data_IF_502087178390
#
_entry.id   IF_502087178390
#
_cell.length_a   1.000
_cell.length_b   1.000
_cell.length_c   1.000
_cell.angle_alpha   90.00
_cell.angle_beta   90.00
_cell.angle_gamma   90.00
#
_symmetry.space_group_name_H-M   'P 1'
#
loop_
_entity.id
_entity.type
_entity.pdbx_description
1 polymer ?
#
# COMPACT_ATOMS: atom_id res chain seq x y z
N UNK A 1 16.16 18.89 6.42
CA UNK A 1 17.81 18.33 6.20
C UNK A 1 18.21 18.37 4.91
N UNK A 2 17.76 18.00 3.88
CA UNK A 2 18.36 16.77 2.92
C UNK A 2 17.96 18.40 1.62
N UNK A 3 16.36 18.79 1.91
CA UNK A 3 16.06 19.95 1.21
C UNK A 3 16.80 21.39 0.93
N UNK A 4 17.64 21.70 1.68
CA UNK A 4 19.07 23.08 0.89
C UNK A 4 19.48 22.48 0.43
N UNK A 5 20.24 21.58 0.83
CA UNK A 5 21.69 20.95 0.26
C UNK A 5 21.91 20.00 -1.61
N UNK A 6 20.46 19.72 -1.98
CA UNK A 6 20.54 19.11 -3.14
C UNK A 6 19.85 19.98 -4.37
N UNK A 7 20.35 19.89 -4.81
CA UNK A 7 20.23 20.24 -6.48
C UNK A 7 19.00 19.81 -7.35
N UNK A 8 18.30 20.15 -7.92
CA UNK A 8 16.67 19.60 -8.08
C UNK A 8 16.68 18.62 -9.15
N UNK A 9 17.73 18.47 -9.68
CA UNK A 9 18.53 17.79 -11.05
C UNK A 9 18.19 16.17 -9.93
N UNK A 10 19.08 16.28 -9.40
CA UNK A 10 19.62 14.72 -8.49
C UNK A 10 18.22 14.51 -7.17
N UNK A 11 17.58 15.44 -7.41
CA UNK A 11 16.32 15.09 -5.88
C UNK A 11 15.46 13.79 -5.90
N UNK A 12 15.34 13.51 -7.16
CA UNK A 12 14.72 11.86 -7.01
C UNK A 12 15.54 10.62 -6.93
N UNK A 13 16.69 10.58 -7.75
CA UNK A 13 17.63 9.64 -7.07
C UNK A 13 18.34 9.64 -5.60
N UNK A 14 17.92 10.97 -5.11
CA UNK A 14 18.54 11.20 -3.32
C UNK A 14 17.40 10.67 -2.67
N UNK A 15 16.09 10.56 -2.90
CA UNK A 15 14.56 10.14 -2.48
C UNK A 15 15.15 8.27 -2.13
N UNK A 16 15.28 8.11 -3.40
CA UNK A 16 15.67 6.31 -3.55
C UNK A 16 16.42 6.08 -2.58
N UNK A 17 17.53 6.36 -2.68
CA UNK A 17 18.81 5.94 -1.96
C UNK A 17 18.66 6.05 -0.42
N UNK A 18 17.62 7.12 0.40
CA UNK A 18 17.04 7.28 1.66
C UNK A 18 15.98 6.55 1.88
N UNK A 19 14.87 5.69 1.08
CA UNK A 19 14.27 5.45 1.36
C UNK A 19 14.88 3.75 1.13
N UNK A 20 15.47 3.24 0.30
CA UNK A 20 16.44 1.88 -0.07
C UNK A 20 17.45 1.99 1.47
N UNK A 21 17.82 2.99 2.00
CA UNK A 21 18.74 2.67 2.73
C UNK A 21 17.78 2.01 4.48
N UNK A 22 16.57 2.94 4.23
CA UNK A 22 15.39 2.17 5.60
C UNK A 22 14.52 1.15 5.54
N UNK A 23 14.34 1.01 3.87
CA UNK A 23 13.83 -0.84 3.65
C UNK A 23 15.01 -1.76 3.63
N UNK A 24 16.47 -1.36 3.74
CA UNK A 24 17.21 -2.29 3.68
C UNK A 24 17.47 -3.26 5.27
N UNK A 25 17.81 -1.62 6.19
CA UNK A 25 17.59 -2.05 7.60
C UNK A 25 16.33 -3.18 8.03
N UNK A 26 15.26 -2.85 7.68
CA UNK A 26 14.12 -3.38 7.85
C UNK A 26 14.41 -4.51 7.26
N UNK A 27 14.70 -4.95 5.92
CA UNK A 27 14.98 -6.17 5.52
C UNK A 27 15.96 -6.75 6.81
N UNK A 28 16.95 -6.43 6.62
CA UNK A 28 18.04 -6.93 7.61
C UNK A 28 17.33 -7.54 9.15
N UNK A 29 16.38 -6.52 9.45
CA UNK A 29 15.55 -6.99 11.09
C UNK A 29 14.60 -8.14 10.87
N UNK A 30 14.21 -8.47 9.61
CA UNK A 30 13.17 -9.32 9.19
C UNK A 30 13.81 -10.77 8.82
N UNK A 31 15.15 -10.44 8.39
CA UNK A 31 16.35 -11.89 8.18
C UNK A 31 16.46 -12.09 9.49
N UNK A 32 16.92 -11.29 10.65
CA UNK A 32 16.96 -11.70 12.29
C UNK A 32 15.78 -12.03 13.52
N UNK A 33 14.87 -11.57 13.00
CA UNK A 33 14.13 -12.04 13.74
C UNK A 33 12.52 -12.78 13.43
N UNK A 34 12.36 -13.09 12.17
CA UNK A 34 11.14 -13.46 11.35
C UNK A 34 11.54 -14.01 10.31
N UNK A 35 12.71 -15.06 10.08
CA UNK A 35 12.82 -15.84 8.83
C UNK A 35 11.89 -16.22 8.07
N UNK A 36 10.59 -16.68 8.51
CA UNK A 36 9.82 -17.48 7.75
C UNK A 36 8.86 -16.03 6.85
N UNK A 37 8.96 -14.77 7.72
CA UNK A 37 8.17 -13.82 7.09
C UNK A 37 9.41 -12.93 5.51
N UNK A 38 10.43 -12.74 5.73
CA UNK A 38 11.96 -12.57 5.11
C UNK A 38 11.46 -13.54 3.63
N UNK A 39 11.38 -14.83 4.09
CA UNK A 39 11.01 -15.97 2.43
C UNK A 39 9.90 -15.35 1.88
N UNK A 40 8.81 -15.21 2.43
CA UNK A 40 7.60 -14.73 1.87
C UNK A 40 7.96 -13.31 1.16
N UNK A 41 8.47 -12.37 1.93
CA UNK A 41 8.64 -10.82 1.56
C UNK A 41 9.63 -10.34 0.73
N UNK A 42 10.49 -11.05 1.32
CA UNK A 42 12.15 -10.74 0.45
C UNK A 42 11.72 -10.30 -0.98
N UNK A 43 10.67 -10.87 -2.14
CA UNK A 43 10.67 -10.28 -3.28
C UNK A 43 9.67 -9.19 -3.71
N UNK A 44 9.34 -8.88 -2.41
CA UNK A 44 8.21 -7.79 -2.24
C UNK A 44 9.29 -6.01 -2.15
N UNK A 45 10.48 -6.64 -1.06
CA UNK A 45 11.16 -5.34 -0.23
C UNK A 45 11.98 -4.30 -1.73
N UNK A 46 12.69 -4.88 -2.74
CA UNK A 46 12.75 -4.04 -3.81
C UNK A 46 11.46 -3.37 -4.29
N UNK A 47 10.32 -4.21 -4.57
CA UNK A 47 9.16 -3.04 -4.75
C UNK A 47 8.71 -2.06 -3.87
N UNK A 48 8.97 -2.43 -2.71
CA UNK A 48 9.00 -1.10 -1.89
C UNK A 48 9.55 0.09 -2.31
N UNK A 49 11.06 -0.34 -2.35
CA UNK A 49 12.07 0.58 -2.78
C UNK A 49 11.47 1.87 -3.93
N UNK A 50 10.74 1.34 -4.79
CA UNK A 50 9.99 1.57 -6.01
C UNK A 50 8.84 2.29 -6.09
N UNK A 51 8.38 1.78 -5.12
CA UNK A 51 6.74 2.07 -4.75
C UNK A 51 6.65 3.86 -5.46
N UNK A 52 5.90 3.96 -6.58
CA UNK A 52 5.30 5.33 -6.97
C UNK A 52 4.54 6.09 -5.32
N UNK A 53 3.95 5.72 -5.01
CA UNK A 53 3.00 6.18 -3.47
C UNK A 53 4.38 6.86 -2.34
N UNK A 54 4.86 5.96 -2.51
CA UNK A 54 6.44 6.77 -1.07
C UNK A 54 7.15 7.80 -1.66
N UNK A 55 7.61 7.52 -3.49
CA UNK A 55 8.17 8.80 -4.01
C UNK A 55 7.80 9.85 -4.26
N UNK A 56 6.18 9.71 -4.36
CA UNK A 56 5.52 10.64 -5.05
C UNK A 56 5.02 11.38 -3.63
N UNK A 57 4.79 10.87 -2.59
CA UNK A 57 4.53 11.70 -1.09
C UNK A 57 5.83 12.20 -0.71
N UNK A 58 7.03 11.52 -0.80
CA UNK A 58 7.88 12.50 -0.28
C UNK A 58 8.56 13.31 -1.47
N UNK A 59 8.39 13.60 -2.45
CA UNK A 59 8.38 14.83 -3.68
C UNK A 59 7.38 15.73 -3.16
N UNK A 60 6.36 15.23 -3.13
CA UNK A 60 5.29 15.85 -3.58
C UNK A 60 5.09 16.83 -1.57
N UNK A 61 4.90 16.42 -0.71
CA UNK A 61 5.32 16.79 0.57
C UNK A 61 6.28 16.88 1.30
N UNK A 62 7.12 15.90 1.48
CA UNK A 62 8.18 16.17 2.29
C UNK A 62 9.12 16.80 2.00
N UNK A 63 9.52 17.06 0.31
CA UNK A 63 10.54 18.18 -0.31
C UNK A 63 9.81 19.80 0.38
N UNK A 64 8.65 19.98 0.67
CA UNK A 64 8.28 21.31 0.34
C UNK A 64 7.82 21.66 1.88
N UNK A 65 7.20 21.01 2.44
CA UNK A 65 6.70 20.99 4.25
C UNK A 65 7.87 20.87 5.27
N UNK A 66 7.89 21.12 7.02
CA UNK A 66 8.04 20.95 7.97
C UNK A 66 8.08 19.09 8.30
N UNK A 67 9.38 18.81 9.15
CA UNK A 67 9.46 17.68 9.21
C UNK A 67 8.10 17.21 10.05
N UNK A 68 7.87 17.86 11.14
CA UNK A 68 6.61 17.48 11.70
C UNK A 68 5.56 17.03 11.22
N UNK A 69 5.21 18.20 10.03
CA UNK A 69 3.76 17.72 9.42
C UNK A 69 4.00 16.64 8.33
N UNK A 70 5.71 16.39 8.08
CA UNK A 70 5.97 15.07 6.85
C UNK A 70 5.70 13.80 7.55
N UNK A 71 5.73 13.67 9.21
CA UNK A 71 5.68 12.67 9.88
C UNK A 71 4.17 12.29 9.61
N UNK A 72 3.54 13.70 10.07
CA UNK A 72 1.94 13.23 10.28
C UNK A 72 1.46 12.31 8.88
N UNK A 73 1.76 12.99 7.93
CA UNK A 73 1.70 12.87 6.37
C UNK A 73 2.23 11.06 6.07
N UNK A 74 3.24 10.78 6.22
CA UNK A 74 3.64 9.61 5.85
C UNK A 74 3.16 8.32 6.85
N UNK A 75 2.60 8.74 8.79
CA UNK A 75 1.47 8.02 8.76
C UNK A 75 0.54 8.20 8.39
N UNK A 76 -0.22 8.68 7.90
CA UNK A 76 -1.79 8.58 7.58
C UNK A 76 -1.76 8.26 6.40
N UNK A 77 -0.70 8.58 4.95
CA UNK A 77 -0.78 7.77 4.08
C UNK A 77 -0.57 5.84 4.37
N UNK A 78 0.48 5.61 5.29
CA UNK A 78 1.11 4.64 5.31
C UNK A 78 -0.60 3.87 6.19
N UNK A 79 -1.22 4.30 7.14
CA UNK A 79 -2.61 4.28 7.53
C UNK A 79 -3.84 3.71 6.59
N UNK A 80 -3.85 4.69 5.74
CA UNK A 80 -4.97 4.39 4.78
C UNK A 80 -4.08 3.70 3.64
N UNK A 81 -3.16 3.29 2.99
CA UNK A 81 -3.08 2.25 2.33
C UNK A 81 -3.02 1.02 2.90
N UNK A 82 -2.68 0.55 4.47
CA UNK A 82 -3.03 -0.56 4.79
C UNK A 82 -4.42 -0.76 5.21
N UNK A 83 -5.32 0.40 5.23
CA UNK A 83 -6.63 0.20 5.39
C UNK A 83 -7.21 -0.59 4.21
N UNK A 84 -6.96 0.23 2.85
CA UNK A 84 -7.17 0.05 1.56
C UNK A 84 -7.08 -1.55 1.02
N UNK A 85 -5.82 -2.08 1.47
CA UNK A 85 -5.87 -2.94 0.82
C UNK A 85 -5.44 -4.16 1.53
N UNK A 86 -6.22 -3.95 3.17
CA UNK A 86 -7.13 -5.02 3.88
C UNK A 86 -8.28 -5.12 3.41
N UNK A 87 -8.85 -3.69 3.14
CA UNK A 87 -10.41 -3.75 2.36
C UNK A 87 -10.68 -4.74 1.19
N UNK A 88 -9.72 -3.93 0.12
CA UNK A 88 -9.66 -5.07 -0.64
C UNK A 88 -8.97 -6.54 -0.39
N UNK A 89 -8.33 -6.58 0.53
CA UNK A 89 -8.00 -8.37 0.68
C UNK A 89 -9.60 -8.95 1.55
N UNK A 90 -10.00 -8.18 1.97
CA UNK A 90 -11.16 -9.13 2.84
C UNK A 90 -12.20 -9.53 1.68
N UNK A 91 -12.59 -8.29 0.52
CA UNK A 91 -13.37 -8.75 -0.42
C UNK A 91 -13.00 -9.77 -1.15
N UNK A 92 -11.82 -10.11 -1.54
CA UNK A 92 -10.99 -11.20 -2.20
C UNK A 92 -11.13 -12.19 -1.82
N UNK A 93 -10.78 -11.78 -0.05
CA UNK A 93 -10.82 -13.73 0.08
C UNK A 93 -12.48 -13.83 0.05
N UNK A 94 -13.61 -13.46 0.91
CA UNK A 94 -15.18 -13.41 0.66
C UNK A 94 -15.67 -14.06 -0.59
N UNK A 95 -15.24 -13.31 -1.86
CA UNK A 95 -15.49 -13.59 -2.84
C UNK A 95 -14.39 -15.14 -3.91
N UNK A 96 -13.50 -14.69 -3.48
CA UNK A 96 -12.39 -15.46 -4.12
C UNK A 96 -12.36 -17.44 -3.29
N UNK A 97 -11.93 -17.16 -2.04
CA UNK A 97 -12.43 -18.70 -1.25
C UNK A 97 -13.50 -18.92 -0.34
N UNK A 98 -14.47 -17.52 -0.54
CA UNK A 98 -15.51 -18.34 0.54
C UNK A 98 -15.34 -17.98 1.94
N UNK A 99 -14.09 -17.46 2.50
CA UNK A 99 -13.60 -17.71 3.90
C UNK A 99 -13.68 -16.39 4.49
N UNK A 100 -13.59 -16.30 5.43
CA UNK A 100 -13.33 -14.98 6.05
C UNK A 100 -12.40 -15.79 7.22
N UNK A 101 -10.88 -15.10 7.08
CA UNK A 101 -9.93 -15.59 8.09
C UNK A 101 -9.65 -16.68 7.88
N UNK A 102 -9.83 -17.43 7.25
CA UNK A 102 -9.65 -18.68 6.62
C UNK A 102 -10.43 -19.90 7.35
N UNK A 103 -11.87 -19.34 7.91
CA UNK A 103 -12.81 -19.95 8.36
C UNK A 103 -14.19 -19.73 7.17
N UNK A 104 -14.22 -21.04 6.90
CA UNK A 104 -15.36 -21.19 5.58
C UNK A 104 -17.00 -20.49 5.90
N UNK A 105 -17.31 -19.61 5.35
CA UNK A 105 -18.44 -18.84 5.94
C UNK A 105 -19.76 -19.82 4.87
N UNK A 106 -19.58 -20.03 3.25
CA UNK A 106 -20.01 -20.73 2.74
C UNK A 106 -19.60 -22.13 2.63
N UNK A 107 -20.88 -22.70 2.49
CA UNK A 107 -20.74 -24.14 3.00
C UNK A 107 -19.66 -25.18 2.05
N UNK A 108 -19.88 -26.29 1.93
CA UNK A 108 -19.42 -26.86 1.07
C UNK A 108 -19.47 -27.01 -0.37
N UNK A 109 -20.25 -26.27 -0.97
CA UNK A 109 -20.27 -26.47 -2.44
C UNK A 109 -20.27 -24.98 -2.78
N UNK A 110 -19.67 -23.92 -2.11
CA UNK A 110 -18.68 -22.61 -2.85
C UNK A 110 -17.59 -22.94 -4.12
N UNK A 111 -17.94 -22.79 -5.22
CA UNK A 111 -16.78 -22.89 -6.06
C UNK A 111 -15.94 -21.69 -6.07
N UNK A 112 -15.21 -21.60 -5.88
CA UNK A 112 -13.65 -20.14 -5.36
C UNK A 112 -14.09 -19.16 -7.27
N UNK A 113 -14.52 -18.37 -7.06
CA UNK A 113 -14.62 -17.45 -8.07
C UNK A 113 -12.81 -17.51 -8.48
N UNK A 114 -12.56 -17.84 -9.44
CA UNK A 114 -10.64 -17.99 -9.70
C UNK A 114 -10.67 -16.42 -10.22
N UNK A 115 -11.76 -15.49 -10.96
CA UNK A 115 -11.83 -14.43 -11.45
C UNK A 115 -11.24 -13.74 -10.36
N UNK A 116 -11.66 -13.45 -9.02
CA UNK A 116 -11.43 -12.93 -8.02
C UNK A 116 -10.22 -12.94 -7.45
N UNK A 117 -9.42 -14.17 -7.67
CA UNK A 117 -8.30 -14.33 -7.17
C UNK A 117 -7.34 -13.80 -8.23
N UNK A 118 -7.18 -13.92 -9.28
CA UNK A 118 -6.56 -13.10 -9.96
C UNK A 118 -5.98 -11.58 -10.46
N UNK A 119 -5.55 -10.94 -10.46
CA UNK A 119 -4.93 -9.80 -10.96
C UNK A 119 -6.73 -8.53 -11.62
N UNK A 120 -6.64 -9.05 -12.41
CA UNK A 120 -7.94 -8.57 -12.97
C UNK A 120 -9.32 -8.40 -12.25
N UNK A 121 -9.89 -9.45 -11.14
CA UNK A 121 -10.10 -9.03 -10.15
C UNK A 121 -9.97 -7.90 -9.13
N UNK A 122 -9.36 -7.66 -8.40
CA UNK A 122 -8.72 -6.86 -8.16
C UNK A 122 -9.01 -5.22 -8.54
N UNK A 123 -8.80 -5.42 -10.08
CA UNK A 123 -9.15 -3.95 -10.65
C UNK A 123 -10.36 -3.29 -10.68
N UNK A 124 -11.44 -4.56 -10.88
CA UNK A 124 -13.08 -4.45 -10.66
C UNK A 124 -13.17 -4.00 -9.44
N UNK A 125 -12.61 -4.31 -8.41
CA UNK A 125 -13.06 -4.47 -7.08
C UNK A 125 -12.30 -2.70 -6.35
N UNK A 126 -11.28 -2.56 -6.69
CA UNK A 126 -10.99 -0.86 -6.90
C UNK A 126 -11.43 0.26 -7.62
N UNK A 127 -12.05 -0.40 -9.26
CA UNK A 127 -12.93 0.46 -9.79
C UNK A 127 -14.44 0.95 -8.72
N UNK A 128 -14.83 -0.45 -8.42
CA UNK A 128 -16.51 -0.42 -7.33
C UNK A 128 -16.07 0.50 -6.03
N UNK A 129 -15.03 0.71 -5.45
CA UNK A 129 -14.45 1.03 -4.30
C UNK A 129 -14.28 2.56 -4.51
N UNK A 130 -14.16 2.88 -5.81
CA UNK A 130 -13.80 4.45 -6.35
C UNK A 130 -15.16 4.83 -7.18
N UNK A 131 -16.26 4.20 -7.13
CA UNK A 131 -16.96 4.39 -7.83
C UNK A 131 -18.37 4.62 -6.58
N UNK A 132 -18.29 3.99 -5.75
CA UNK A 132 -19.22 3.66 -4.67
C UNK A 132 -18.48 5.43 -3.89
N UNK A 133 -17.28 5.04 -3.91
CA UNK A 133 -16.45 6.50 -2.82
C UNK A 133 -16.98 8.05 -3.63
N UNK A 134 -17.15 7.80 -5.22
CA UNK A 134 -17.20 9.00 -5.65
C UNK A 134 -18.73 9.49 -5.88
N UNK A 135 -19.51 8.06 -5.55
CA UNK A 135 -21.14 8.28 -5.19
C UNK A 135 -21.20 9.08 -4.41
N UNK A 136 -20.65 8.60 -3.30
CA UNK A 136 -20.74 9.52 -1.86
C UNK A 136 -20.88 10.77 -1.83
N UNK A 137 -19.11 10.96 -2.31
CA UNK A 137 -18.72 12.27 -2.18
C UNK A 137 -19.94 13.27 -3.16
N UNK A 138 -20.31 13.11 -4.01
CA UNK A 138 -21.04 13.18 -5.07
C UNK A 138 -22.59 13.79 -4.11
N UNK A 139 -22.87 13.20 -3.68
CA UNK A 139 -24.28 13.06 -2.68
C UNK A 139 -23.96 14.11 -1.43
N UNK A 140 -22.52 13.98 -0.49
CA UNK A 140 -22.28 15.22 0.45
C UNK A 140 -21.91 16.35 -0.06
N UNK A 141 -21.70 16.56 -1.74
CA UNK A 141 -21.64 18.01 -2.44
C UNK A 141 -22.98 18.54 -2.77
N UNK A 142 -24.10 17.53 -2.78
CA UNK A 142 -25.35 18.52 -3.70
C UNK A 142 -26.24 18.93 -1.93
N UNK A 143 -25.80 18.67 -0.84
CA UNK A 143 -26.51 18.62 0.48
C UNK A 143 -25.65 20.14 0.96
#
# INVERSE_FOLDING_TARGET
>A
IIKNAVPKRIRIPMYIVVIASFVTIADLVMAAYEPALHKSLGIFVPLIVVNCIILGRAEAFAGKNRVFPSILDGLGMGIGFTLALLALGLVREILGNGTIYGYPVFGSGYNPMLIMILPPGAFLILGLYLGFFNWLDRKRKVS
#
